data_IF_970901202150
#
_entry.id   IF_970901202150
#
_cell.length_a   1.000
_cell.length_b   1.000
_cell.length_c   1.000
_cell.angle_alpha   90.00
_cell.angle_beta   90.00
_cell.angle_gamma   90.00
#
_symmetry.space_group_name_H-M   'P 1'
#
loop_
_entity.id
_entity.type
_entity.pdbx_description
1 polymer ?
#
# COMPACT_ATOMS: atom_id res chain seq x y z
N UNK A 1 -10.89 1.82 7.71
CA UNK A 1 -9.55 2.39 7.27
C UNK A 1 -8.56 2.52 6.96
N UNK A 2 -8.00 3.17 6.18
CA UNK A 2 -6.59 2.93 5.17
C UNK A 2 -5.30 2.60 5.56
N UNK A 3 -4.31 1.60 5.23
CA UNK A 3 -3.28 1.65 5.71
C UNK A 3 -1.98 2.40 4.76
N UNK A 4 -1.53 3.19 6.17
CA UNK A 4 -0.46 4.31 5.83
C UNK A 4 1.05 3.71 5.41
N UNK A 5 1.91 4.30 4.77
CA UNK A 5 3.05 3.93 3.96
C UNK A 5 4.40 3.06 5.44
N UNK A 6 4.58 1.82 4.94
CA UNK A 6 5.31 1.03 5.97
C UNK A 6 4.21 -0.13 6.14
N UNK A 7 3.05 -0.27 6.16
CA UNK A 7 1.84 -0.86 6.74
C UNK A 7 1.82 -2.35 5.53
N UNK A 8 1.80 -3.48 5.94
CA UNK A 8 1.70 -4.74 5.39
C UNK A 8 -0.07 -4.68 4.70
N UNK A 9 0.49 -4.84 3.14
CA UNK A 9 -0.95 -4.56 2.21
C UNK A 9 -0.90 -6.01 1.50
N UNK A 10 -2.19 -6.09 0.83
CA UNK A 10 -2.01 -7.34 -0.27
C UNK A 10 -1.88 -6.42 -1.43
N UNK A 11 -1.15 -6.51 -2.40
CA UNK A 11 -1.15 -6.73 -3.77
C UNK A 11 -2.88 -6.68 -4.73
N UNK A 12 -3.38 -5.75 -4.89
CA UNK A 12 -4.60 -5.39 -5.68
C UNK A 12 -6.07 -5.65 -4.91
N UNK A 13 -5.62 -5.52 -3.40
CA UNK A 13 -6.42 -4.77 -2.28
C UNK A 13 -6.20 -3.27 -1.93
N UNK A 14 -6.86 -2.44 -2.35
CA UNK A 14 -7.11 -1.20 -2.34
C UNK A 14 -7.17 -0.90 -0.71
N UNK A 15 -6.03 -1.39 0.25
CA UNK A 15 -6.05 -1.57 1.44
C UNK A 15 -4.92 -0.28 1.78
N UNK A 16 -4.73 0.71 0.84
CA UNK A 16 -3.61 1.64 1.24
C UNK A 16 -4.35 3.05 1.11
N UNK A 17 -3.62 4.11 1.91
CA UNK A 17 -4.57 5.41 2.16
C UNK A 17 -4.25 6.44 0.29
N UNK A 18 -4.75 6.95 0.48
CA UNK A 18 -4.86 7.76 -1.15
C UNK A 18 -3.14 8.53 -1.15
N UNK A 19 -2.99 8.16 -2.70
CA UNK A 19 -1.10 8.44 -2.47
C UNK A 19 -0.56 7.39 -2.75
N UNK A 20 -1.11 5.99 -1.57
CA UNK A 20 0.41 4.93 -1.49
C UNK A 20 -0.80 3.80 -2.40
N UNK A 21 0.17 2.91 -3.01
CA UNK A 21 -0.40 1.51 -3.42
C UNK A 21 0.51 0.63 -2.99
N UNK A 22 -0.22 -0.62 -2.79
CA UNK A 22 0.50 -1.73 -2.58
C UNK A 22 1.62 -2.03 -3.04
N UNK A 23 3.10 -2.44 -2.99
CA UNK A 23 4.16 -2.75 -3.40
C UNK A 23 3.90 -4.20 -3.55
N UNK A 24 3.94 -4.92 -4.34
CA UNK A 24 3.60 -5.83 -5.14
C UNK A 24 4.67 -7.11 -4.97
N UNK A 25 6.56 -6.28 -4.68
CA UNK A 25 7.24 -7.19 -4.52
C UNK A 25 7.71 -7.48 -2.89
N UNK A 26 7.29 -6.06 -1.81
CA UNK A 26 7.05 -6.12 -0.84
C UNK A 26 6.27 -5.95 0.12
N UNK A 27 4.81 -6.26 -0.36
CA UNK A 27 3.25 -6.16 0.33
C UNK A 27 4.00 -5.41 1.67
N UNK A 28 3.76 -3.98 0.99
CA UNK A 28 3.38 -3.05 2.12
C UNK A 28 3.15 -1.95 1.28
N UNK A 29 2.48 -0.74 1.72
CA UNK A 29 1.84 0.28 0.72
C UNK A 29 3.35 1.59 0.98
N UNK A 30 3.19 1.86 0.16
CA UNK A 30 4.51 2.57 -0.47
C UNK A 30 4.00 4.01 -1.67
N UNK A 31 4.70 5.03 -2.12
CA UNK A 31 4.15 5.69 -2.50
C UNK A 31 4.15 5.24 -3.88
N UNK A 32 2.89 5.99 -4.45
CA UNK A 32 3.02 6.06 -6.24
C UNK A 32 4.04 7.45 -6.82
N UNK A 33 5.01 6.70 -6.66
CA UNK A 33 6.29 7.57 -7.65
C UNK A 33 4.79 7.97 -9.04
#
# INVERSE_FOLDING_TARGET
GCKGFGKACKYGADECCKNLVCSKKHKWCKYTL
#
